data_IF_735910167354
#
_entry.id   IF_735910167354
#
_cell.length_a   1.000
_cell.length_b   1.000
_cell.length_c   1.000
_cell.angle_alpha   90.00
_cell.angle_beta   90.00
_cell.angle_gamma   90.00
#
_symmetry.space_group_name_H-M   'P 1'
#
loop_
_entity.id
_entity.type
_entity.pdbx_description
1 polymer ?
#
# COMPACT_ATOMS: atom_id res chain seq x y z
N UNK A 1 -6.85 12.45 5.68
CA UNK A 1 -7.10 11.72 4.17
C UNK A 1 -7.61 12.91 3.15
N UNK A 2 -7.87 12.44 1.98
CA UNK A 2 -8.79 12.95 0.64
C UNK A 2 -10.17 12.76 1.07
N UNK A 3 -10.72 13.15 0.37
CA UNK A 3 -12.64 12.84 -0.15
C UNK A 3 -12.69 12.16 -1.09
N UNK A 4 -11.59 11.94 -1.79
CA UNK A 4 -11.82 11.56 -3.00
C UNK A 4 -12.89 9.50 -3.57
N UNK A 5 -13.70 10.11 -3.91
CA UNK A 5 -15.03 8.83 -3.74
C UNK A 5 -14.52 7.68 -5.33
N UNK A 6 -13.91 7.97 -5.68
CA UNK A 6 -13.64 7.55 -7.22
C UNK A 6 -12.36 6.92 -7.61
N UNK A 7 -12.14 5.50 -7.87
CA UNK A 7 -10.40 5.31 -8.44
C UNK A 7 -10.53 6.25 -9.31
N UNK A 8 -11.09 6.08 -10.28
CA UNK A 8 -10.93 6.80 -11.79
C UNK A 8 -11.01 8.29 -11.72
N UNK A 9 -10.66 9.37 -10.79
CA UNK A 9 -10.14 10.33 -10.44
C UNK A 9 -9.01 10.53 -8.94
N UNK A 10 -8.72 9.11 -9.06
CA UNK A 10 -7.52 9.07 -7.60
C UNK A 10 -6.10 8.98 -8.45
N UNK A 11 -5.05 9.55 -7.50
CA UNK A 11 -3.99 9.85 -7.39
C UNK A 11 -3.45 8.89 -6.48
N UNK A 12 -2.80 7.42 -7.05
CA UNK A 12 -1.87 6.66 -6.32
C UNK A 12 -0.73 7.27 -5.98
N UNK A 13 -0.15 6.60 -5.02
CA UNK A 13 1.40 6.29 -5.09
C UNK A 13 1.71 4.85 -4.98
N UNK A 14 3.15 4.43 -5.35
CA UNK A 14 3.70 3.14 -5.42
C UNK A 14 4.97 3.13 -4.89
N UNK A 15 5.50 1.95 -5.12
CA UNK A 15 7.46 1.63 -5.03
C UNK A 15 7.08 0.35 -5.35
N UNK A 16 8.48 -0.17 -6.70
CA UNK A 16 8.71 -1.24 -7.57
C UNK A 16 9.85 -2.23 -6.66
N UNK A 17 9.15 -3.58 -6.60
CA UNK A 17 10.13 -4.40 -5.66
C UNK A 17 11.22 -4.98 -6.18
N UNK A 18 11.92 -3.85 -6.38
CA UNK A 18 13.94 -4.07 -6.41
C UNK A 18 14.17 -4.80 -5.64
N UNK A 19 14.15 -4.76 -4.41
CA UNK A 19 14.46 -6.21 -3.54
C UNK A 19 14.09 -7.41 -3.81
N UNK A 20 12.66 -7.69 -3.68
CA UNK A 20 11.94 -8.73 -4.39
C UNK A 20 11.66 -9.23 -5.56
N UNK A 21 13.02 -9.56 -6.46
CA UNK A 21 12.16 -9.52 -7.96
C UNK A 21 11.23 -10.37 -8.31
N UNK A 22 11.33 -11.99 -7.44
CA UNK A 22 10.21 -12.77 -7.86
C UNK A 22 9.22 -12.25 -7.67
N UNK A 23 8.61 -11.08 -6.72
CA UNK A 23 7.31 -10.47 -7.01
C UNK A 23 7.15 -9.76 -8.28
N UNK A 24 7.70 -9.43 -9.05
CA UNK A 24 7.99 -8.38 -9.98
C UNK A 24 6.83 -8.83 -11.10
N UNK A 25 6.39 -10.25 -11.25
CA UNK A 25 5.12 -9.87 -12.23
C UNK A 25 4.06 -9.88 -11.39
N UNK A 26 3.59 -10.61 -10.23
CA UNK A 26 2.92 -9.77 -9.91
C UNK A 26 2.63 -8.49 -9.55
N UNK A 27 3.49 -7.73 -8.35
CA UNK A 27 3.50 -6.32 -8.76
C UNK A 27 2.83 -5.83 -10.15
N UNK A 28 3.62 -5.95 -11.34
CA UNK A 28 3.22 -5.82 -12.84
C UNK A 28 1.67 -5.70 -13.05
N UNK A 29 1.15 -6.81 -12.58
CA UNK A 29 -0.21 -6.96 -13.02
C UNK A 29 -1.01 -6.51 -11.98
N UNK A 30 -1.00 -6.03 -10.49
CA UNK A 30 -1.52 -5.15 -9.43
C UNK A 30 -1.55 -4.27 -10.15
N UNK A 31 -0.09 -3.16 -10.46
CA UNK A 31 0.26 -2.10 -11.38
C UNK A 31 -1.03 -1.96 -12.10
N UNK A 32 -1.06 -2.41 -13.36
CA UNK A 32 -1.64 -2.75 -14.60
C UNK A 32 -3.28 -2.41 -14.23
N UNK A 33 -4.03 -3.07 -13.16
CA UNK A 33 -4.99 -3.25 -12.96
C UNK A 33 -5.84 -1.92 -12.79
N UNK A 34 -4.77 -1.39 -11.85
CA UNK A 34 -4.76 0.15 -10.49
C UNK A 34 -4.92 0.86 -11.93
N UNK A 35 -3.75 1.19 -12.74
CA UNK A 35 -3.09 2.33 -14.18
C UNK A 35 -4.22 2.47 -14.64
N UNK A 36 -5.23 1.41 -14.99
CA UNK A 36 -6.07 1.12 -16.10
C UNK A 36 -7.08 2.00 -15.21
N UNK A 37 -7.50 1.85 -14.00
CA UNK A 37 -8.79 2.15 -13.61
C UNK A 37 -8.16 3.69 -12.30
N UNK A 38 -7.52 4.70 -12.46
CA UNK A 38 -7.29 5.73 -11.65
C UNK A 38 -6.77 7.11 -12.69
N UNK A 39 -6.80 8.06 -11.98
CA UNK A 39 -6.15 9.29 -13.09
C UNK A 39 -4.91 8.67 -13.19
N UNK A 40 -4.13 8.19 -12.00
CA UNK A 40 -2.33 7.79 -12.54
C UNK A 40 -1.91 7.81 -11.23
N UNK A 41 -0.82 7.38 -11.11
CA UNK A 41 0.33 6.82 -10.39
C UNK A 41 1.86 7.60 -9.87
N UNK A 42 2.48 7.37 -8.61
CA UNK A 42 3.71 8.14 -8.77
C UNK A 42 4.46 7.46 -8.38
N UNK A 43 5.28 7.48 -8.47
CA UNK A 43 6.31 7.15 -7.76
C UNK A 43 7.25 7.74 -7.27
N UNK A 44 7.58 8.56 -5.66
CA UNK A 44 8.57 9.17 -5.03
C UNK A 44 9.71 8.83 -4.70
N UNK A 45 9.62 7.67 -4.31
CA UNK A 45 11.09 6.42 -4.35
C UNK A 45 11.71 6.95 -2.98
N UNK A 46 10.32 6.95 -1.76
CA UNK A 46 10.20 6.76 -0.22
C UNK A 46 9.16 6.75 0.34
N UNK A 47 8.76 5.31 0.74
CA UNK A 47 7.08 4.81 1.39
C UNK A 47 6.97 5.74 2.22
N UNK A 48 7.47 6.36 3.27
CA UNK A 48 7.20 7.41 4.45
C UNK A 48 6.86 8.74 3.46
N UNK A 49 7.05 9.34 2.54
CA UNK A 49 6.37 10.53 2.21
C UNK A 49 5.45 10.45 1.59
N UNK A 50 5.05 9.29 0.56
CA UNK A 50 3.77 8.53 0.12
C UNK A 50 2.49 8.12 1.12
N UNK A 51 3.51 7.85 2.16
CA UNK A 51 2.06 7.32 3.31
C UNK A 51 1.63 8.69 4.07
N UNK A 52 2.84 9.91 3.83
CA UNK A 52 2.09 10.96 4.59
C UNK A 52 1.36 11.57 3.27
N UNK A 53 2.02 11.95 2.19
CA UNK A 53 0.97 12.30 1.25
C UNK A 53 -0.23 11.83 1.21
N UNK A 54 -0.35 10.37 1.20
CA UNK A 54 -2.44 10.04 1.54
C UNK A 54 -2.91 10.73 3.26
N UNK A 55 -2.16 10.58 3.74
CA UNK A 55 -2.47 11.61 4.76
C UNK A 55 -3.11 12.43 4.79
N UNK A 56 -1.85 13.88 4.32
CA UNK A 56 -2.82 15.04 3.59
C UNK A 56 -3.39 15.03 2.92
N UNK A 57 -3.73 14.20 1.73
CA UNK A 57 -5.03 13.65 1.11
C UNK A 57 -3.70 14.23 -0.22
N UNK A 58 -2.76 14.23 -0.86
CA UNK A 58 -2.30 14.81 -1.76
C UNK A 58 -2.51 13.67 -2.61
N UNK A 59 -2.28 12.46 -1.89
CA UNK A 59 -2.49 10.68 -2.82
C UNK A 59 -4.06 10.52 -2.04
N UNK A 60 -4.61 10.07 -2.88
CA UNK A 60 -5.86 8.76 -2.85
C UNK A 60 -5.62 7.69 -2.21
N UNK A 61 -4.38 6.83 -2.50
CA UNK A 61 -3.85 5.86 -1.82
C UNK A 61 -2.70 5.24 -2.22
N UNK A 62 -1.56 4.51 -1.73
CA UNK A 62 -0.62 3.72 -1.58
C UNK A 62 -0.68 2.41 -1.43
N UNK A 63 0.05 2.03 -2.35
CA UNK A 63 0.70 0.33 -2.46
C UNK A 63 2.27 0.14 -2.54
N UNK A 64 2.62 -0.69 -1.72
CA UNK A 64 4.17 -1.21 -1.59
C UNK A 64 4.25 -2.77 -0.94
N UNK A 65 5.23 -3.25 -1.88
CA UNK A 65 5.67 -4.70 -1.39
C UNK A 65 7.42 -4.04 -0.61
N UNK A 66 7.44 -5.06 0.41
CA UNK A 66 8.70 -5.23 1.06
C UNK A 66 9.11 -4.32 1.70
N UNK A 67 8.76 -3.42 2.61
CA UNK A 67 9.30 -2.04 3.33
C UNK A 67 9.46 -3.16 4.32
N UNK A 68 10.47 -1.94 5.06
CA UNK A 68 10.98 -2.26 6.47
C UNK A 68 9.87 -1.95 7.47
N UNK A 69 9.67 -2.09 8.94
CA UNK A 69 9.15 -1.49 10.04
C UNK A 69 9.12 -0.02 9.49
N UNK A 70 10.52 0.39 9.98
CA UNK A 70 10.75 1.72 9.94
C UNK A 70 10.45 2.97 8.74
N UNK A 71 9.79 2.15 7.76
CA UNK A 71 9.31 2.58 6.23
C UNK A 71 7.98 2.89 6.34
N UNK A 72 7.29 2.13 7.48
CA UNK A 72 5.82 2.23 7.11
C UNK A 72 5.47 2.84 8.64
N UNK A 73 5.83 2.63 9.57
CA UNK A 73 5.43 2.60 11.01
C UNK A 73 4.55 4.26 11.05
N UNK A 74 5.58 5.47 11.10
CA UNK A 74 5.06 6.59 11.31
C UNK A 74 4.18 7.06 10.21
N UNK A 75 4.75 6.83 9.17
CA UNK A 75 3.41 7.24 7.88
C UNK A 75 2.27 6.26 8.13
N UNK A 76 1.97 4.90 8.79
CA UNK A 76 1.23 4.52 8.71
C UNK A 76 0.00 5.37 9.93
N UNK A 77 0.72 5.58 10.82
CA UNK A 77 -0.12 6.44 11.89
C UNK A 77 -0.70 7.68 11.45
N UNK A 78 0.38 8.29 10.67
CA UNK A 78 -0.27 9.54 10.27
C UNK A 78 -1.49 9.22 9.33
N UNK A 79 -1.97 7.94 8.69
CA UNK A 79 -2.89 7.70 7.88
C UNK A 79 -4.36 8.00 8.62
N UNK A 80 -3.79 6.68 9.76
CA UNK A 80 -5.03 6.51 10.19
C UNK A 80 -5.32 7.36 10.87
N UNK A 81 -4.59 8.67 11.81
CA UNK A 81 -5.52 9.41 12.44
C UNK A 81 -5.70 10.80 11.65
N UNK A 82 -5.14 10.66 10.36
CA UNK A 82 -6.09 11.33 9.30
C UNK A 82 -7.31 10.86 8.52
N UNK A 83 -7.93 9.71 9.59
CA UNK A 83 -9.13 8.96 8.69
C UNK A 83 -8.89 7.63 7.74
N UNK A 84 -7.58 7.72 7.22
CA UNK A 84 -7.47 6.63 6.60
C UNK A 84 -7.32 5.42 7.20
N UNK A 85 -7.13 4.26 6.14
CA UNK A 85 -7.12 2.61 6.75
C UNK A 85 -5.79 2.17 6.15
N UNK A 86 -5.15 1.68 7.20
CA UNK A 86 -4.24 0.99 6.47
C UNK A 86 -4.25 -0.97 6.62
N UNK A 87 -3.51 -1.32 6.20
CA UNK A 87 -3.38 -2.58 6.02
C UNK A 87 -2.59 -3.34 5.38
N UNK A 88 -2.41 -4.94 5.13
CA UNK A 88 -1.37 -5.32 4.45
C UNK A 88 -2.12 -5.94 3.06
N UNK A 89 -1.28 -6.77 1.88
CA UNK A 89 -2.13 -6.66 0.81
C UNK A 89 -3.23 -8.21 0.71
N UNK A 90 -3.38 -8.29 1.78
CA UNK A 90 -4.44 -9.28 1.95
C UNK A 90 -5.72 -8.70 2.93
N UNK A 91 -5.69 -7.54 3.43
CA UNK A 91 -6.68 -6.81 4.33
C UNK A 91 -6.06 -7.05 5.53
N UNK A 92 -4.95 -7.36 6.37
CA UNK A 92 -4.51 -7.74 8.05
C UNK A 92 -4.31 -6.89 8.17
N UNK A 93 -4.12 -6.36 9.81
CA UNK A 93 -3.55 -5.14 10.28
C UNK A 93 -1.65 -5.52 10.84
N UNK A 94 -1.47 -6.51 10.37
CA UNK A 94 0.12 -7.25 10.06
C UNK A 94 0.92 -6.52 9.30
N UNK A 95 0.92 -5.61 8.90
CA UNK A 95 1.29 -4.90 7.55
C UNK A 95 2.92 -4.50 8.16
N UNK A 96 3.64 -4.52 9.65
CA UNK A 96 4.66 -4.04 9.95
C UNK A 96 5.30 -5.37 10.21
N UNK A 97 4.88 -6.87 9.88
CA UNK A 97 5.20 -8.05 10.10
C UNK A 97 5.77 -8.30 8.79
N UNK A 98 4.50 -8.52 7.64
CA UNK A 98 4.30 -8.88 6.52
C UNK A 98 5.59 -8.01 5.50
N UNK A 99 5.33 -6.33 6.01
CA UNK A 99 6.33 -5.88 5.14
C UNK A 99 5.66 -5.17 4.00
N UNK A 100 4.36 -5.32 3.70
CA UNK A 100 3.51 -5.41 2.16
C UNK A 100 2.57 -4.51 2.65
N UNK A 101 2.02 -3.69 2.43
CA UNK A 101 1.10 -2.05 2.94
C UNK A 101 0.35 -1.32 1.65
N UNK A 102 -1.02 -1.73 2.09
CA UNK A 102 -1.90 -0.53 1.48
C UNK A 102 -2.33 0.34 2.38
N UNK A 103 -2.71 1.56 1.58
CA UNK A 103 -2.98 2.62 2.92
C UNK A 103 -3.34 3.71 1.32
N UNK A 104 -4.97 4.10 2.46
CA UNK A 104 -5.76 4.92 1.33
C UNK A 104 -6.68 5.61 2.39
N UNK A 105 -7.73 6.47 1.95
CA UNK A 105 -9.07 6.80 2.18
C UNK A 105 -9.53 5.58 1.83
N UNK A 106 -10.63 5.62 2.94
CA UNK A 106 -11.70 4.44 3.04
C UNK A 106 -12.47 4.38 1.67
N UNK A 107 -12.80 5.57 0.82
CA UNK A 107 -13.50 5.61 -0.23
C UNK A 107 -12.77 4.30 -1.29
N UNK A 108 -11.45 4.74 -1.46
CA UNK A 108 -10.59 3.98 -2.45
C UNK A 108 -9.57 2.39 -1.74
N UNK A 109 -9.96 2.61 -0.68
CA UNK A 109 -9.00 1.26 0.15
C UNK A 109 -9.81 -0.30 -0.84
N UNK A 110 -10.65 0.23 -0.53
CA UNK A 110 -11.15 -1.51 -1.08
C UNK A 110 -11.22 -1.83 -2.65
N UNK A 111 -10.56 -0.88 -3.71
CA UNK A 111 -10.48 -1.04 -4.74
C UNK A 111 -9.27 -1.48 -4.63
N UNK A 112 -8.39 -0.91 -3.84
CA UNK A 112 -6.79 -0.86 -4.04
C UNK A 112 -6.71 -2.52 -3.22
N UNK A 113 -7.48 -2.94 -2.13
CA UNK A 113 -7.47 -4.46 -1.81
C UNK A 113 -8.11 -5.51 -2.75
N UNK A 114 -9.17 -5.41 -3.12
CA UNK A 114 -9.61 -6.33 -4.29
C UNK A 114 -8.71 -6.35 -5.16
N UNK A 115 -8.07 -5.37 -5.89
CA UNK A 115 -6.86 -5.36 -6.89
C UNK A 115 -5.72 -6.53 -6.46
N UNK A 116 -5.24 -6.32 -5.12
CA UNK A 116 -4.75 -6.72 -4.51
C UNK A 116 -4.86 -8.38 -4.36
N UNK A 117 -5.99 -8.32 -3.66
CA UNK A 117 -6.64 -9.50 -3.28
C UNK A 117 -6.41 -10.67 -5.03
N UNK A 118 -6.78 -10.15 -6.33
CA UNK A 118 -6.62 -10.82 -7.38
C UNK A 118 -5.64 -11.22 -7.66
N UNK A 119 -4.57 -11.35 -7.24
CA UNK A 119 -3.34 -11.62 -7.85
C UNK A 119 -2.42 -12.05 -6.79
N UNK A 120 -2.51 -11.40 -5.54
CA UNK A 120 -1.56 -12.54 -4.69
C UNK A 120 -2.64 -13.43 -3.53
N UNK A 121 -2.33 -14.49 -3.10
CA UNK A 121 -2.71 -15.47 -2.35
C UNK A 121 -1.57 -14.91 -0.69
N UNK A 122 -2.54 -15.26 0.14
CA UNK A 122 -1.47 -15.05 1.70
C UNK A 122 -0.61 -15.83 1.76
N UNK A 123 -0.61 -17.00 1.22
CA UNK A 123 0.24 -18.00 1.32
C UNK A 123 1.56 -17.17 0.63
N UNK A 124 1.54 -16.82 -0.39
CA UNK A 124 2.31 -16.56 -1.71
C UNK A 124 3.31 -15.28 -0.53
N UNK A 125 2.41 -14.43 0.74
CA UNK A 125 3.43 -13.52 0.94
C UNK A 125 4.32 -13.70 2.12
N UNK A 126 3.73 -14.99 2.92
CA UNK A 126 4.09 -15.11 3.95
C UNK A 126 6.07 -15.30 4.18
N UNK A 127 6.47 -15.77 3.05
CA UNK A 127 8.08 -15.78 2.78
C UNK A 127 8.20 -14.52 3.39
N UNK A 128 8.06 -13.59 3.39
CA UNK A 128 8.76 -12.26 3.21
C UNK A 128 8.85 -11.12 4.31
N UNK A 129 8.36 -11.85 5.51
CA UNK A 129 7.88 -11.19 6.87
C UNK A 129 9.60 -10.17 7.19
N UNK A 130 9.14 -9.33 7.70
CA UNK A 130 10.59 -8.09 7.42
C UNK A 130 11.47 -8.61 8.85
N UNK A 131 11.37 -9.67 9.91
CA UNK A 131 11.48 -10.36 11.13
C UNK A 131 11.14 -9.37 12.23
N UNK A 132 10.50 -8.66 12.07
CA UNK A 132 9.68 -7.82 13.22
C UNK A 132 8.93 -8.53 13.73
N UNK A 133 9.49 -7.59 15.63
CA UNK A 133 8.57 -8.46 16.25
C UNK A 133 8.55 -7.51 17.52
N UNK A 134 7.38 -6.98 17.64
CA UNK A 134 6.90 -6.21 18.35
C UNK A 134 7.69 -6.17 20.02
N UNK A 135 8.22 -5.44 20.18
CA UNK A 135 8.38 -5.02 22.04
C UNK A 135 7.47 -5.97 22.66
N UNK A 136 7.16 -6.66 23.03
CA UNK A 136 6.23 -6.61 24.44
C UNK A 136 6.59 -6.16 25.59
#
# INVERSE_FOLDING_TARGET
>A
VSRGETLKTSLLGTGFPFRVREYLYGYIELFKLLFNQCRGIRRAGAAVIDLAYVAAGRLDGFFELYLKPWDMAAGALLVEEAGGVVSDMVGASDFLESGHIIAANPHIYDNILTAARSVFEAEELKGLGTGFRPLR
#
